data_IF_004807017992
#
_entry.id   IF_004807017992
#
_cell.length_a   1.000
_cell.length_b   1.000
_cell.length_c   1.000
_cell.angle_alpha   90.00
_cell.angle_beta   90.00
_cell.angle_gamma   90.00
#
_symmetry.space_group_name_H-M   'P 1'
#
loop_
_entity.id
_entity.type
_entity.pdbx_description
1 polymer ?
#
# COMPACT_ATOMS: atom_id res chain seq x y z
N UNK A 1 6.51 54.41 68.68
CA UNK A 1 6.02 55.68 67.94
C UNK A 1 6.62 55.40 66.19
N UNK A 2 5.80 55.20 65.10
CA UNK A 2 6.24 55.66 63.92
C UNK A 2 6.89 54.79 63.21
N UNK A 3 6.74 53.92 62.53
CA UNK A 3 6.16 53.88 61.31
C UNK A 3 7.18 54.05 59.64
N UNK A 4 7.65 53.02 59.29
CA UNK A 4 7.60 52.43 57.94
C UNK A 4 8.96 53.20 56.76
N UNK A 5 9.82 52.97 55.88
CA UNK A 5 9.99 53.24 54.48
C UNK A 5 10.16 51.63 53.65
N UNK A 6 9.50 51.31 52.94
CA UNK A 6 9.59 50.33 52.20
C UNK A 6 11.03 49.90 51.02
N UNK A 7 11.22 48.54 50.91
CA UNK A 7 10.66 48.38 49.75
C UNK A 7 11.92 47.16 48.82
N UNK A 8 10.95 45.76 47.96
CA UNK A 8 11.53 45.04 47.18
C UNK A 8 12.53 44.22 47.24
N UNK A 9 12.44 42.89 47.37
CA UNK A 9 13.07 42.19 45.76
C UNK A 9 12.62 40.58 46.79
N UNK A 10 11.93 40.02 46.12
CA UNK A 10 11.62 39.45 44.92
C UNK A 10 12.95 38.37 45.05
N UNK A 11 13.29 37.03 45.17
CA UNK A 11 14.22 36.41 43.96
C UNK A 11 15.15 35.05 45.64
N UNK A 12 14.04 34.09 45.40
CA UNK A 12 14.82 33.16 46.35
C UNK A 12 14.86 32.38 44.72
N UNK A 13 15.72 32.67 44.11
CA UNK A 13 16.04 31.81 43.17
C UNK A 13 15.75 30.27 43.05
N UNK A 14 14.73 29.71 42.95
CA UNK A 14 14.64 28.02 42.71
C UNK A 14 14.51 27.95 41.45
N UNK A 15 15.43 27.99 40.15
CA UNK A 15 15.23 26.91 39.24
C UNK A 15 16.53 25.95 39.40
N UNK A 16 16.83 24.68 39.22
CA UNK A 16 17.34 24.36 37.97
C UNK A 16 16.27 23.52 37.40
N UNK A 17 15.31 23.54 36.67
CA UNK A 17 15.11 22.85 35.55
C UNK A 17 15.11 21.14 35.72
N UNK A 18 13.39 20.69 36.34
CA UNK A 18 12.84 19.66 36.15
C UNK A 18 12.75 19.48 34.84
N UNK A 19 13.23 19.09 33.94
CA UNK A 19 13.81 18.42 32.34
C UNK A 19 11.85 17.53 32.67
N UNK A 20 11.14 18.10 32.64
CA UNK A 20 9.67 17.22 31.74
C UNK A 20 10.28 17.36 30.22
N UNK A 21 10.28 15.84 30.50
CA UNK A 21 10.99 15.87 29.03
C UNK A 21 9.30 15.64 28.31
N UNK A 22 8.86 16.93 27.62
CA UNK A 22 8.36 16.56 26.39
C UNK A 22 9.29 16.16 25.63
N UNK A 23 8.65 14.67 25.46
CA UNK A 23 8.66 13.94 24.42
C UNK A 23 7.69 14.21 23.15
N UNK A 24 8.39 15.29 22.48
CA UNK A 24 7.74 15.16 20.74
C UNK A 24 8.00 14.08 20.44
N UNK A 25 6.86 13.46 20.35
CA UNK A 25 6.57 12.59 19.12
C UNK A 25 6.18 13.33 18.51
N UNK A 26 7.01 12.71 17.26
CA UNK A 26 6.84 13.82 15.98
C UNK A 26 6.13 12.52 15.44
N UNK A 27 4.99 12.49 15.22
CA UNK A 27 4.18 11.51 14.20
C UNK A 27 4.43 12.32 12.95
N UNK A 28 5.61 12.12 12.11
CA UNK A 28 5.46 11.85 10.78
C UNK A 28 4.36 11.29 10.45
N UNK A 29 3.23 12.58 10.48
CA UNK A 29 2.12 12.24 9.19
C UNK A 29 2.80 11.98 7.97
N UNK A 30 3.35 11.47 6.83
CA UNK A 30 3.48 11.63 5.77
C UNK A 30 2.38 12.30 5.16
N UNK A 31 3.05 13.54 4.62
CA UNK A 31 1.40 13.92 3.82
C UNK A 31 1.28 12.83 3.14
N UNK A 32 -0.09 12.28 3.17
CA UNK A 32 -0.42 11.60 1.60
C UNK A 32 -0.03 12.76 0.39
N UNK A 33 0.46 13.07 0.08
CA UNK A 33 0.51 13.39 -1.52
C UNK A 33 -0.16 12.11 -2.27
N UNK A 34 -1.16 12.96 -3.00
CA UNK A 34 -2.06 12.14 -3.74
C UNK A 34 -1.06 10.85 -4.76
N UNK A 35 -0.39 10.60 -4.19
CA UNK A 35 0.59 9.42 -4.95
C UNK A 35 -0.69 8.52 -5.81
N UNK A 36 -0.34 8.64 -7.15
CA UNK A 36 -1.15 7.49 -8.16
C UNK A 36 -0.54 6.25 -7.89
N UNK A 37 -1.81 5.37 -7.26
CA UNK A 37 -1.25 3.75 -6.96
C UNK A 37 -1.65 3.45 -8.39
N UNK A 38 -1.78 1.83 -7.84
CA UNK A 38 -2.06 0.90 -8.95
C UNK A 38 -3.40 0.68 -9.43
N UNK A 39 -4.37 1.26 -8.45
CA UNK A 39 -5.58 1.13 -8.92
C UNK A 39 -5.99 2.67 -9.53
N UNK A 40 -5.08 3.77 -9.59
CA UNK A 40 -5.99 4.86 -9.95
C UNK A 40 -5.52 4.56 -11.92
N UNK A 41 -4.26 3.67 -12.43
CA UNK A 41 -4.31 3.38 -13.64
C UNK A 41 -4.93 2.42 -14.18
N UNK A 42 -5.70 1.81 -13.72
CA UNK A 42 -6.74 0.47 -14.07
C UNK A 42 -7.28 1.14 -15.21
N UNK A 43 -7.97 0.79 -16.12
CA UNK A 43 -7.88 0.98 -17.24
C UNK A 43 -9.58 0.65 -16.98
N UNK A 44 -10.54 2.08 -17.62
CA UNK A 44 -12.04 2.40 -17.36
C UNK A 44 -12.49 1.45 -18.44
N UNK A 45 -12.48 0.86 -19.23
CA UNK A 45 -12.31 -0.22 -20.02
C UNK A 45 -13.07 -1.74 -19.97
N UNK A 46 -13.34 -1.81 -18.61
CA UNK A 46 -13.47 -2.98 -17.51
C UNK A 46 -14.68 -3.13 -17.64
N UNK A 47 -15.35 -3.95 -17.30
CA UNK A 47 -16.98 -3.47 -17.43
C UNK A 47 -17.41 -4.03 -15.98
N UNK A 48 -18.42 -3.31 -15.63
CA UNK A 48 -18.56 -3.55 -13.74
C UNK A 48 -18.19 -5.21 -12.91
N UNK A 49 -18.61 -6.03 -13.81
CA UNK A 49 -18.45 -7.39 -13.15
C UNK A 49 -17.04 -7.85 -13.40
N UNK A 50 -16.16 -7.05 -14.38
CA UNK A 50 -14.54 -7.69 -14.35
C UNK A 50 -13.79 -6.76 -13.62
N UNK A 51 -14.62 -5.83 -13.20
CA UNK A 51 -13.96 -4.48 -12.25
C UNK A 51 -14.34 -5.25 -10.94
N UNK A 52 -15.11 -5.91 -10.52
CA UNK A 52 -15.66 -6.91 -9.29
C UNK A 52 -14.68 -7.92 -8.87
N UNK A 53 -14.59 -8.70 -10.56
CA UNK A 53 -13.45 -9.67 -10.20
C UNK A 53 -12.08 -9.48 -9.84
N UNK A 54 -11.69 -8.82 -10.24
CA UNK A 54 -10.48 -7.58 -10.36
C UNK A 54 -10.33 -7.49 -8.68
N UNK A 55 -11.21 -6.86 -8.03
CA UNK A 55 -11.14 -6.22 -7.12
C UNK A 55 -11.16 -7.60 -6.16
N UNK A 56 -11.89 -8.97 -6.46
CA UNK A 56 -11.85 -9.80 -5.51
C UNK A 56 -10.43 -10.59 -5.64
N UNK A 57 -10.07 -10.31 -7.01
CA UNK A 57 -8.28 -10.71 -7.13
C UNK A 57 -7.61 -9.86 -5.73
N UNK A 58 -7.49 -8.52 -6.05
CA UNK A 58 -6.46 -7.51 -4.75
C UNK A 58 -6.99 -7.86 -3.61
N UNK A 59 -7.93 -8.19 -3.42
CA UNK A 59 -8.57 -7.92 -1.93
C UNK A 59 -8.10 -9.63 -1.06
N UNK A 60 -7.95 -10.69 -2.20
CA UNK A 60 -7.71 -11.88 -1.46
C UNK A 60 -6.15 -11.97 -0.66
N UNK A 61 -6.54 -11.99 0.63
CA UNK A 61 -5.37 -12.54 1.86
C UNK A 61 -5.62 -13.98 2.04
N UNK A 62 -4.38 -14.00 1.87
CA UNK A 62 -4.38 -15.98 2.03
C UNK A 62 -5.03 -16.52 2.70
N UNK A 63 -4.79 -17.47 3.32
CA UNK A 63 -5.85 -18.24 4.18
C UNK A 63 -5.24 -18.24 5.81
N UNK A 64 -4.67 -17.17 6.38
CA UNK A 64 -4.37 -16.66 7.20
C UNK A 64 -5.22 -15.43 7.57
N UNK A 65 -5.69 -14.66 6.81
CA UNK A 65 -6.22 -13.69 6.49
C UNK A 65 -5.32 -12.16 7.88
N UNK A 66 -4.51 -12.69 8.14
CA UNK A 66 -3.17 -11.50 8.97
C UNK A 66 -1.97 -11.04 7.97
N UNK A 67 -2.08 -11.80 6.78
CA UNK A 67 -0.77 -11.17 5.73
C UNK A 67 -0.90 -10.34 5.05
N UNK A 68 -0.30 -9.95 3.94
CA UNK A 68 -0.63 -8.95 2.79
C UNK A 68 -1.56 -9.39 1.94
N UNK A 69 -2.26 -8.52 1.36
CA UNK A 69 -3.23 -9.10 0.11
C UNK A 69 -2.23 -9.22 -1.32
N UNK A 70 -2.98 -9.76 -2.31
CA UNK A 70 -2.78 -9.36 -3.89
C UNK A 70 -2.08 -8.42 -4.23
N UNK A 71 -3.41 -7.15 -3.58
CA UNK A 71 -3.00 -5.79 -4.42
C UNK A 71 -1.38 -5.34 -3.63
N UNK A 72 -0.98 -5.41 -2.70
CA UNK A 72 -0.01 -4.95 -1.52
C UNK A 72 1.17 -5.35 -2.14
N UNK A 73 1.31 -7.02 -2.72
CA UNK A 73 2.19 -7.97 -3.11
C UNK A 73 2.40 -7.50 -4.29
N UNK A 74 1.66 -7.56 -5.52
CA UNK A 74 2.16 -6.65 -6.73
C UNK A 74 2.48 -5.61 -6.72
N UNK A 75 2.40 -4.72 -5.44
CA UNK A 75 2.48 -2.81 -5.49
C UNK A 75 3.86 -2.75 -4.82
N UNK A 76 4.12 -4.16 -4.24
CA UNK A 76 5.67 -3.74 -3.62
C UNK A 76 6.44 -4.17 -4.85
N UNK A 77 6.21 -5.45 -5.50
CA UNK A 77 6.85 -6.22 -6.78
C UNK A 77 7.23 -5.44 -7.56
N UNK A 78 6.00 -4.27 -7.91
CA UNK A 78 5.90 -3.03 -8.95
C UNK A 78 7.56 -2.19 -8.35
N UNK A 79 7.12 -1.60 -6.44
CA UNK A 79 8.01 -0.72 -6.27
C UNK A 79 9.36 -0.99 -6.34
N UNK A 80 9.95 -2.34 -5.69
CA UNK A 80 10.93 -3.42 -5.99
C UNK A 80 11.82 -3.26 -7.59
N UNK A 81 10.63 -3.00 -8.63
CA UNK A 81 11.36 -3.08 -9.94
C UNK A 81 11.83 -1.59 -10.45
N UNK A 82 10.87 -0.29 -9.98
CA UNK A 82 11.27 0.65 -9.93
C UNK A 82 11.43 1.71 -8.81
N UNK A 83 12.72 1.59 -7.67
CA UNK A 83 13.24 2.27 -6.70
C UNK A 83 12.92 4.50 -7.30
N UNK A 84 13.41 4.24 -8.62
CA UNK A 84 13.72 5.27 -8.76
C UNK A 84 11.74 6.44 -8.51
N UNK A 85 11.48 6.52 -7.28
CA UNK A 85 10.22 7.25 -7.45
C UNK A 85 8.60 6.68 -7.73
N UNK A 86 7.52 7.62 -8.03
CA UNK A 86 5.75 7.05 -8.08
C UNK A 86 6.08 6.87 -9.97
N UNK A 87 6.36 5.09 -10.44
CA UNK A 87 6.02 4.67 -11.17
C UNK A 87 4.95 4.70 -12.19
N UNK A 88 3.84 5.21 -11.48
CA UNK A 88 2.41 5.18 -11.27
C UNK A 88 2.19 6.35 -12.50
N UNK A 89 2.96 7.40 -11.63
CA UNK A 89 2.96 8.80 -12.53
C UNK A 89 3.97 8.79 -13.69
N UNK A 90 4.62 8.01 -14.33
CA UNK A 90 5.51 7.95 -15.55
C UNK A 90 4.52 7.93 -16.94
N UNK A 91 4.79 8.99 -17.70
CA UNK A 91 4.44 8.75 -18.68
C UNK A 91 3.96 7.45 -19.55
N UNK A 92 5.32 6.80 -19.40
CA UNK A 92 5.42 5.48 -20.08
C UNK A 92 5.05 4.49 -19.47
N UNK A 93 4.06 4.55 -18.01
CA UNK A 93 3.60 3.54 -17.24
C UNK A 93 2.39 3.40 -18.22
N UNK A 94 1.98 2.24 -18.41
CA UNK A 94 1.15 1.51 -18.73
C UNK A 94 0.51 0.28 -18.29
N UNK A 95 -0.87 0.27 -17.63
CA UNK A 95 -1.15 -0.99 -17.75
C UNK A 95 -2.52 -2.16 -18.15
N UNK A 96 -2.20 -2.88 -18.90
CA UNK A 96 -3.14 -3.75 -19.24
C UNK A 96 -3.80 -4.51 -18.49
N UNK A 97 -4.62 -4.74 -18.46
CA UNK A 97 -5.71 -5.96 -17.65
C UNK A 97 -6.68 -6.52 -18.48
N UNK A 98 -6.91 -8.20 -18.65
CA UNK A 98 -7.36 -8.68 -19.32
C UNK A 98 -8.15 -9.81 -18.09
N UNK A 99 -8.85 -9.53 -18.15
CA UNK A 99 -10.62 -10.63 -17.41
C UNK A 99 -11.00 -11.64 -18.29
N UNK A 100 -10.61 -13.07 -18.05
CA UNK A 100 -11.54 -14.09 -18.84
C UNK A 100 -12.18 -15.01 -17.72
N UNK A 101 -13.30 -14.85 -18.23
CA UNK A 101 -14.28 -16.11 -17.39
C UNK A 101 -13.75 -17.54 -18.33
N UNK A 102 -13.07 -18.49 -17.49
CA UNK A 102 -12.66 -19.90 -17.63
C UNK A 102 -13.82 -20.70 -17.30
N UNK A 103 -15.01 -20.65 -16.61
CA UNK A 103 -16.23 -21.03 -16.37
C UNK A 103 -16.15 -21.96 -15.20
N UNK A 104 -17.27 -22.26 -14.35
CA UNK A 104 -17.76 -22.63 -12.88
C UNK A 104 -17.13 -21.91 -12.08
N UNK A 105 -17.10 -20.27 -11.80
CA UNK A 105 -16.22 -19.01 -11.19
C UNK A 105 -14.86 -19.13 -11.22
N UNK A 106 -14.47 -19.64 -12.18
CA UNK A 106 -13.12 -19.24 -12.81
C UNK A 106 -12.81 -18.28 -13.29
N UNK A 107 -12.14 -17.50 -12.95
CA UNK A 107 -11.57 -16.24 -14.14
C UNK A 107 -10.05 -16.24 -14.12
N UNK A 108 -9.23 -15.84 -15.12
CA UNK A 108 -8.02 -15.88 -15.39
C UNK A 108 -7.86 -14.41 -15.62
N UNK A 109 -6.61 -13.38 -14.41
CA UNK A 109 -6.81 -12.11 -14.76
C UNK A 109 -4.89 -11.98 -15.14
N UNK A 110 -4.92 -11.28 -16.25
CA UNK A 110 -3.84 -10.85 -16.50
C UNK A 110 -3.25 -9.47 -16.48
N UNK A 111 -2.60 -8.66 -15.88
CA UNK A 111 -1.71 -7.56 -15.89
C UNK A 111 -0.48 -7.26 -16.29
N UNK A 112 -1.03 -6.90 -17.28
CA UNK A 112 0.82 -6.55 -18.06
C UNK A 112 1.04 -5.21 -17.65
N UNK A 113 2.18 -4.69 -16.80
CA UNK A 113 2.47 -3.84 -16.39
C UNK A 113 3.88 -3.67 -17.58
N UNK A 114 3.86 -2.07 -17.99
CA UNK A 114 4.82 -1.63 -18.45
C UNK A 114 5.18 -0.20 -18.36
N UNK A 115 6.88 -0.20 -18.08
CA UNK A 115 7.02 1.20 -17.62
C UNK A 115 8.69 1.13 -18.21
N UNK A 116 9.62 2.75 -18.21
CA UNK A 116 10.76 2.85 -18.45
C UNK A 116 11.51 1.86 -18.81
N UNK A 117 11.18 0.90 -17.26
CA UNK A 117 12.52 0.10 -17.36
C UNK A 117 12.05 -1.36 -17.22
N UNK A 118 11.49 -1.39 -18.30
CA UNK A 118 10.99 -3.20 -18.45
C UNK A 118 8.99 -3.46 -18.01
N UNK A 119 8.97 -4.95 -17.91
CA UNK A 119 7.74 -5.02 -18.21
C UNK A 119 7.53 -5.94 -17.12
N UNK A 120 6.27 -5.69 -16.07
CA UNK A 120 5.81 -7.53 -15.43
C UNK A 120 4.38 -7.69 -15.64
N UNK A 121 4.47 -8.83 -16.20
CA UNK A 121 3.29 -9.55 -16.54
C UNK A 121 3.08 -10.29 -15.57
N UNK A 122 1.87 -10.46 -15.04
CA UNK A 122 1.36 -11.26 -14.02
C UNK A 122 0.02 -11.77 -14.73
N UNK A 123 0.01 -13.22 -14.47
CA UNK A 123 -1.17 -14.34 -14.88
C UNK A 123 -1.28 -15.49 -13.59
N UNK A 124 -2.78 -15.12 -13.50
CA UNK A 124 -3.24 -15.44 -12.34
C UNK A 124 -4.45 -16.01 -12.76
N UNK A 125 -5.18 -17.16 -11.80
CA UNK A 125 -6.42 -17.32 -11.84
C UNK A 125 -6.99 -17.10 -10.49
N UNK A 126 -8.83 -16.60 -10.28
CA UNK A 126 -9.06 -16.63 -9.37
C UNK A 126 -10.34 -17.36 -9.11
N UNK A 127 -11.05 -18.43 -8.19
CA UNK A 127 -12.26 -18.90 -8.11
C UNK A 127 -12.68 -17.97 -7.51
N UNK A 128 -14.21 -17.28 -7.75
CA UNK A 128 -14.66 -16.82 -6.99
C UNK A 128 -15.91 -17.51 -5.93
N UNK A 129 -16.08 -19.26 -6.33
CA UNK A 129 -16.82 -19.81 -5.78
C UNK A 129 -16.05 -19.82 -4.07
N UNK A 130 -14.99 -20.76 -4.08
CA UNK A 130 -14.07 -21.51 -3.78
C UNK A 130 -13.00 -20.31 -3.07
N UNK A 131 -13.02 -18.94 -3.31
CA UNK A 131 -11.85 -17.89 -3.06
C UNK A 131 -10.55 -18.31 -3.37
N UNK A 132 -10.23 -19.27 -3.77
CA UNK A 132 -8.74 -19.52 -4.09
C UNK A 132 -8.13 -18.94 -4.91
N UNK A 133 -7.04 -18.42 -5.18
CA UNK A 133 -5.94 -17.90 -6.23
C UNK A 133 -4.77 -18.86 -6.50
N UNK A 134 -4.19 -18.47 -7.79
CA UNK A 134 -3.33 -19.24 -8.29
C UNK A 134 -2.42 -18.97 -9.20
N UNK A 135 -1.00 -19.08 -9.81
CA UNK A 135 -0.05 -18.18 -10.57
C UNK A 135 -0.19 -19.19 -11.56
N UNK A 136 -0.35 -18.66 -12.84
CA UNK A 136 -0.02 -19.25 -14.16
C UNK A 136 1.56 -19.26 -14.36
N UNK A 137 2.06 -18.45 -14.06
CA UNK A 137 3.45 -18.09 -14.39
C UNK A 137 4.63 -17.76 -13.33
N UNK A 138 5.73 -17.75 -13.20
CA UNK A 138 6.58 -17.72 -12.32
C UNK A 138 6.57 -16.65 -11.19
N UNK A 139 6.49 -15.55 -11.42
CA UNK A 139 6.13 -14.29 -10.99
C UNK A 139 4.97 -13.78 -10.36
N UNK A 140 3.73 -14.62 -10.95
CA UNK A 140 2.28 -15.00 -10.15
C UNK A 140 2.48 -15.84 -9.15
N UNK A 141 3.25 -17.10 -9.34
CA UNK A 141 3.54 -17.82 -8.28
C UNK A 141 4.19 -17.37 -7.37
N UNK A 142 5.44 -16.40 -7.26
CA UNK A 142 6.15 -15.84 -5.97
C UNK A 142 5.17 -14.88 -5.36
N UNK A 143 4.25 -13.85 -5.88
CA UNK A 143 3.16 -13.56 -5.69
C UNK A 143 2.21 -14.56 -4.67
N UNK A 144 1.80 -15.72 -5.21
CA UNK A 144 0.40 -15.68 -4.92
C UNK A 144 1.37 -16.71 -3.30
N UNK A 145 2.25 -16.96 -3.10
CA UNK A 145 3.59 -17.50 -2.38
C UNK A 145 3.66 -16.48 -1.14
N UNK A 146 4.02 -15.60 -1.72
CA UNK A 146 3.74 -14.38 -0.27
C UNK A 146 2.73 -14.21 0.12
N UNK A 147 1.24 -13.99 -0.87
CA UNK A 147 0.19 -14.24 0.31
C UNK A 147 -0.04 -15.08 0.82
N UNK A 148 -0.01 -16.13 0.44
CA UNK A 148 -0.14 -17.55 0.87
C UNK A 148 0.63 -17.72 2.37
N UNK A 149 2.00 -17.24 2.37
CA UNK A 149 2.62 -17.97 3.28
C UNK A 149 3.36 -16.48 4.18
N UNK A 150 3.11 -15.35 4.15
CA UNK A 150 3.17 -14.04 4.70
C UNK A 150 2.51 -14.25 6.02
N UNK A 151 3.61 -13.89 7.33
CA UNK A 151 3.10 -14.15 8.94
C UNK A 151 3.70 -13.47 9.89
#
# INVERSE_FOLDING_TARGET
>A
MVKERESKKFLKKRAPFYLAGVTILIVFVVPGILAVELEDIIPETLNPDETRILQSLFDYTGPNDTGINVYEAISERIADQYPDGNVYEHRSTTLHVIVTDTGGGLYRIVLDFESYNGELYFDMNINVTDEGVSGNNNLSKDIVDLVYYYD
#
